data_IF_907031786280
#
_entry.id   IF_907031786280
#
_cell.length_a   1.000
_cell.length_b   1.000
_cell.length_c   1.000
_cell.angle_alpha   90.00
_cell.angle_beta   90.00
_cell.angle_gamma   90.00
#
_symmetry.space_group_name_H-M   'P 1'
#
loop_
_entity.id
_entity.type
_entity.pdbx_description
1 polymer ?
#
# COMPACT_ATOMS: atom_id res chain seq x y z
N UNK A 1 1.20 11.39 -10.60
CA UNK A 1 2.51 12.74 -10.61
C UNK A 1 3.41 12.83 -11.91
N UNK A 2 4.03 11.87 -12.65
CA UNK A 2 4.68 12.41 -13.41
C UNK A 2 3.73 12.57 -14.91
N UNK A 3 3.06 11.66 -14.92
CA UNK A 3 2.25 11.76 -16.44
C UNK A 3 1.27 13.22 -16.32
N UNK A 4 0.97 13.71 -15.32
CA UNK A 4 0.33 14.71 -15.23
C UNK A 4 1.43 16.31 -16.03
N UNK A 5 2.16 16.16 -15.55
CA UNK A 5 3.47 16.72 -15.71
C UNK A 5 3.66 16.74 -16.77
N UNK A 6 4.14 15.44 -17.36
CA UNK A 6 4.22 15.10 -19.23
C UNK A 6 3.69 15.74 -19.76
N UNK A 7 1.98 15.23 -19.69
CA UNK A 7 1.13 15.70 -20.43
C UNK A 7 0.68 17.21 -21.05
N UNK A 8 0.66 17.68 -19.46
CA UNK A 8 0.82 19.54 -19.55
C UNK A 8 1.78 20.09 -19.60
N UNK A 9 2.78 19.98 -19.82
CA UNK A 9 4.23 20.21 -20.10
C UNK A 9 5.19 21.59 -18.89
N UNK A 10 3.91 21.65 -17.93
CA UNK A 10 4.27 21.93 -17.00
C UNK A 10 4.59 21.69 -15.59
N UNK A 11 5.86 21.37 -14.85
CA UNK A 11 6.43 21.09 -13.64
C UNK A 11 5.97 20.92 -12.81
N UNK A 12 4.94 22.09 -12.20
CA UNK A 12 4.11 22.85 -11.57
C UNK A 12 2.88 21.75 -10.93
N UNK A 13 2.44 21.21 -11.96
CA UNK A 13 1.04 20.40 -11.99
C UNK A 13 1.39 19.28 -11.28
N UNK A 14 0.21 18.51 -10.73
CA UNK A 14 0.09 17.94 -9.80
C UNK A 14 1.48 17.34 -8.94
N UNK A 15 1.56 18.52 -8.11
CA UNK A 15 2.74 18.46 -7.42
C UNK A 15 2.47 17.60 -6.15
N UNK A 16 3.34 17.73 -4.83
CA UNK A 16 3.31 16.18 -3.63
C UNK A 16 2.03 16.58 -2.86
N UNK A 17 1.43 17.57 -2.40
CA UNK A 17 0.49 17.71 -1.75
C UNK A 17 -1.36 17.22 -2.60
N UNK A 18 -0.57 17.58 -4.02
CA UNK A 18 -2.06 16.89 -4.88
C UNK A 18 -2.11 15.49 -4.88
N UNK A 19 -1.39 15.20 -4.61
CA UNK A 19 -0.84 13.80 -4.78
C UNK A 19 -1.28 13.25 -3.22
N UNK A 20 -0.97 13.87 -2.06
CA UNK A 20 -1.63 13.39 -0.92
C UNK A 20 -2.95 13.79 -0.55
N UNK A 21 -3.53 14.71 -1.43
CA UNK A 21 -4.46 14.63 -1.30
C UNK A 21 -5.78 14.08 -1.60
N UNK A 22 -5.24 13.33 -2.75
CA UNK A 22 -6.19 12.42 -3.75
C UNK A 22 -5.82 11.34 -3.11
N UNK A 23 -4.20 10.73 -2.40
CA UNK A 23 -4.44 9.35 -2.37
C UNK A 23 -4.78 9.24 -0.67
N UNK A 24 -4.47 10.05 -0.12
CA UNK A 24 -5.03 9.94 1.50
C UNK A 24 -6.31 10.60 2.20
N UNK A 25 -6.10 11.69 1.78
CA UNK A 25 -7.48 12.60 2.51
C UNK A 25 -8.54 12.13 1.55
N UNK A 26 -9.03 12.15 0.36
CA UNK A 26 -10.06 12.20 -0.59
C UNK A 26 -9.93 10.03 -0.46
N UNK A 27 -9.29 9.87 -0.53
CA UNK A 27 -9.75 8.31 -0.06
C UNK A 27 -10.03 8.17 1.13
N UNK A 28 -9.55 8.64 2.25
CA UNK A 28 -10.34 8.30 3.39
C UNK A 28 -11.49 8.86 3.67
N UNK A 29 -11.79 9.90 3.12
CA UNK A 29 -13.32 10.61 3.10
C UNK A 29 -14.07 9.66 2.34
N UNK A 30 -13.76 9.25 1.33
CA UNK A 30 -14.70 7.78 0.55
C UNK A 30 -14.76 6.93 1.15
N UNK A 31 -13.67 6.49 1.72
CA UNK A 31 -13.91 4.96 2.96
C UNK A 31 -14.58 5.27 4.02
N UNK A 32 -14.64 6.28 4.52
CA UNK A 32 -15.33 7.10 6.06
C UNK A 32 -16.66 6.63 5.50
N UNK A 33 -17.18 7.24 4.53
CA UNK A 33 -19.01 7.81 4.13
C UNK A 33 -19.45 6.18 3.81
N UNK A 34 -18.31 5.21 2.81
CA UNK A 34 -19.14 3.77 2.12
C UNK A 34 -18.88 2.97 3.82
N UNK A 35 -18.18 3.19 4.63
CA UNK A 35 -18.24 2.27 6.03
C UNK A 35 -18.83 3.07 7.62
N UNK A 36 -18.85 3.93 7.17
CA UNK A 36 -19.82 4.78 8.34
C UNK A 36 -19.42 5.50 9.06
N UNK A 37 -17.67 5.62 8.95
CA UNK A 37 -16.88 6.04 10.04
C UNK A 37 -17.08 7.53 9.93
N UNK A 38 -17.32 8.10 8.82
CA UNK A 38 -17.90 9.45 8.31
C UNK A 38 -15.60 9.72 8.50
N UNK A 39 -15.58 11.46 9.15
CA UNK A 39 -14.34 11.96 9.00
C UNK A 39 -12.83 10.75 9.47
N UNK A 40 -13.23 10.17 10.51
CA UNK A 40 -12.59 9.94 11.58
C UNK A 40 -11.87 8.69 10.45
N UNK A 41 -11.75 7.98 9.94
CA UNK A 41 -11.10 7.41 8.82
C UNK A 41 -10.13 7.75 8.19
N UNK A 42 -9.06 7.06 8.06
CA UNK A 42 -7.84 7.29 8.04
C UNK A 42 -7.13 8.19 8.82
N UNK A 43 -7.51 8.30 10.14
CA UNK A 43 -6.54 9.32 11.32
C UNK A 43 -6.82 8.17 12.73
N UNK A 44 -5.47 8.97 13.32
CA UNK A 44 -5.25 7.68 14.73
C UNK A 44 -5.97 8.74 15.99
N UNK A 45 -7.34 8.76 15.36
CA UNK A 45 -8.23 9.34 16.98
C UNK A 45 -9.10 8.47 17.30
N UNK A 46 -9.42 8.91 18.85
CA UNK A 46 -10.75 7.78 19.53
C UNK A 46 -11.74 8.08 18.98
N UNK A 47 -11.97 6.00 18.38
CA UNK A 47 -13.46 5.81 17.34
C UNK A 47 -13.35 5.65 15.85
N UNK A 48 -11.93 6.00 16.07
CA UNK A 48 -11.63 5.35 14.27
C UNK A 48 -11.19 3.56 14.28
N UNK A 49 -11.42 3.48 13.27
CA UNK A 49 -11.03 2.03 13.40
C UNK A 49 -9.39 1.89 13.03
N UNK A 50 -8.62 1.42 13.68
CA UNK A 50 -7.29 1.43 13.86
C UNK A 50 -6.73 0.23 12.81
N UNK A 51 -6.63 1.34 11.08
CA UNK A 51 -6.04 0.63 10.41
C UNK A 51 -4.86 1.54 10.52
N UNK A 52 -3.54 0.38 10.51
CA UNK A 52 -2.51 1.07 10.71
C UNK A 52 -1.25 0.83 10.31
N UNK A 53 0.15 1.18 9.60
CA UNK A 53 0.92 0.46 9.05
C UNK A 53 2.34 0.95 10.02
N UNK A 54 3.61 0.57 10.24
CA UNK A 54 4.54 1.11 10.76
C UNK A 54 5.27 0.54 9.71
N UNK A 55 6.29 1.77 9.58
CA UNK A 55 7.09 2.15 8.00
C UNK A 55 8.66 2.50 8.78
N UNK A 56 9.36 1.31 8.62
CA UNK A 56 10.82 1.68 9.00
C UNK A 56 11.26 2.38 7.80
N UNK A 57 11.80 3.82 8.18
CA UNK A 57 12.46 4.79 7.00
C UNK A 57 13.49 5.24 7.89
N UNK A 58 14.34 5.81 6.62
CA UNK A 58 15.52 6.23 7.52
C UNK A 58 15.73 7.32 6.07
N UNK A 59 15.35 8.91 6.27
CA UNK A 59 15.36 9.80 5.35
C UNK A 59 16.66 10.23 5.19
N UNK A 60 17.01 10.80 4.08
CA UNK A 60 18.19 11.13 3.99
C UNK A 60 18.75 12.78 4.21
N UNK A 61 18.07 13.42 4.82
CA UNK A 61 17.56 14.81 5.30
C UNK A 61 16.28 14.53 5.84
N UNK A 62 15.81 16.17 6.74
CA UNK A 62 15.08 16.26 7.69
C UNK A 62 13.20 16.16 7.45
N UNK A 63 12.55 15.43 8.04
CA UNK A 63 11.39 14.75 7.75
C UNK A 63 10.43 15.73 8.16
N UNK A 64 9.84 16.50 7.88
CA UNK A 64 8.70 17.58 8.67
C UNK A 64 7.85 17.69 7.68
N UNK A 65 6.90 18.17 8.31
CA UNK A 65 5.32 18.58 7.86
C UNK A 65 5.12 18.43 6.07
N UNK A 66 6.50 19.67 5.86
CA UNK A 66 6.33 20.61 4.96
C UNK A 66 6.77 19.49 3.85
N UNK A 67 7.69 18.42 4.26
CA UNK A 67 8.34 17.62 2.59
C UNK A 67 7.89 16.45 3.02
N UNK A 68 6.59 15.79 3.90
CA UNK A 68 6.06 14.46 4.10
C UNK A 68 6.10 13.89 2.68
N UNK A 69 4.66 14.82 1.70
CA UNK A 69 4.41 13.89 0.30
C UNK A 69 5.37 13.74 -0.48
N UNK A 70 6.66 14.10 -0.61
CA UNK A 70 7.72 13.82 -1.59
C UNK A 70 8.34 12.79 -0.60
N UNK A 71 8.63 12.40 0.05
CA UNK A 71 8.95 10.96 1.16
C UNK A 71 8.23 10.24 1.12
N UNK A 72 7.00 10.35 1.18
CA UNK A 72 5.73 9.51 0.49
C UNK A 72 6.21 8.90 -0.89
N UNK A 73 6.09 9.88 -1.32
CA UNK A 73 6.59 9.61 -3.05
C UNK A 73 7.13 8.83 -3.58
N UNK A 74 8.49 9.18 -3.10
CA UNK A 74 9.66 9.09 -3.52
C UNK A 74 11.01 8.22 -2.99
N UNK A 75 10.40 8.45 -1.50
CA UNK A 75 11.00 7.44 -0.56
C UNK A 75 10.54 5.91 0.28
N UNK A 76 9.32 6.00 0.02
CA UNK A 76 8.45 4.99 0.85
C UNK A 76 8.53 3.80 -0.49
N UNK A 77 8.99 2.61 0.24
CA UNK A 77 8.34 1.40 -0.73
C UNK A 77 7.65 0.63 0.33
N UNK A 78 6.83 -0.96 -0.43
CA UNK A 78 6.18 -1.58 0.07
C UNK A 78 7.43 -2.52 1.56
N UNK A 79 8.46 -2.43 1.25
CA UNK A 79 9.84 -3.49 2.38
C UNK A 79 9.85 -2.91 3.33
N UNK A 80 9.44 -1.52 3.29
CA UNK A 80 9.78 -0.73 4.60
C UNK A 80 8.66 -0.56 5.95
N UNK A 81 7.70 -1.56 5.26
CA UNK A 81 5.92 -1.84 6.15
C UNK A 81 6.72 -3.35 6.86
N UNK A 82 6.98 -2.84 8.14
CA UNK A 82 6.98 -3.93 9.39
C UNK A 82 6.15 -4.47 9.96
N UNK A 83 5.12 -3.52 10.21
CA UNK A 83 3.44 -4.30 10.95
C UNK A 83 2.97 -4.16 9.83
N UNK A 84 1.44 -4.62 9.75
CA UNK A 84 0.07 -4.42 9.25
C UNK A 84 -1.11 -4.50 10.32
N UNK A 85 -1.83 -3.31 10.74
CA UNK A 85 -2.89 -3.62 11.69
C UNK A 85 -4.13 -3.31 10.71
N UNK A 86 -5.22 -4.04 11.25
CA UNK A 86 -6.59 -4.07 10.37
C UNK A 86 -7.51 -3.84 11.19
N UNK A 87 -8.51 -2.53 11.76
CA UNK A 87 -8.97 -2.93 12.70
C UNK A 87 -8.94 -3.51 13.87
N UNK A 88 -7.71 -2.96 14.34
CA UNK A 88 -6.87 -3.51 15.51
C UNK A 88 -6.41 -4.93 15.61
N UNK A 89 -6.45 -5.84 14.49
CA UNK A 89 -5.86 -6.65 14.60
C UNK A 89 -4.55 -6.86 13.96
N UNK A 90 -3.73 -7.54 14.65
CA UNK A 90 -2.14 -7.29 13.98
C UNK A 90 -2.45 -8.62 12.48
N UNK A 91 -2.07 -8.09 11.63
CA UNK A 91 -1.94 -9.05 9.98
C UNK A 91 -0.36 -9.75 9.82
N UNK A 92 0.48 -8.50 9.77
CA UNK A 92 2.05 -8.94 9.85
C UNK A 92 2.47 -7.78 11.03
N UNK A 93 3.59 -8.70 11.73
CA UNK A 93 4.56 -8.26 12.24
C UNK A 93 5.93 -8.63 11.84
N UNK A 94 6.80 -7.76 12.11
CA UNK A 94 8.18 -7.65 11.81
C UNK A 94 8.55 -8.42 9.98
N UNK A 95 7.55 -8.13 8.90
CA UNK A 95 7.20 -8.59 7.74
C UNK A 95 7.02 -9.61 7.75
N UNK A 96 6.55 -11.06 8.77
CA UNK A 96 5.72 -11.75 9.06
C UNK A 96 4.66 -11.98 9.25
N UNK A 97 4.01 -12.83 8.16
CA UNK A 97 2.25 -12.56 8.34
C UNK A 97 2.00 -13.42 9.62
N UNK A 98 0.78 -12.50 10.61
CA UNK A 98 0.35 -13.67 11.76
C UNK A 98 -0.73 -15.10 11.56
N UNK A 99 -1.54 -14.12 10.15
CA UNK A 99 -2.41 -15.24 9.65
C UNK A 99 -2.49 -16.46 8.85
N UNK A 100 -1.03 -16.56 8.29
CA UNK A 100 -1.03 -17.68 7.12
C UNK A 100 0.59 -17.89 7.40
N UNK A 101 1.09 -19.39 7.03
CA UNK A 101 2.41 -19.29 6.71
C UNK A 101 2.58 -19.39 5.07
N UNK A 102 3.66 -18.02 4.71
CA UNK A 102 3.74 -17.81 3.57
C UNK A 102 5.07 -19.03 2.65
N UNK A 103 5.72 -19.37 3.62
CA UNK A 103 6.76 -20.86 3.58
C UNK A 103 5.80 -21.65 2.77
N UNK A 104 5.15 -22.07 3.79
CA UNK A 104 4.04 -23.53 3.59
C UNK A 104 3.27 -23.36 2.15
N UNK A 105 2.86 -21.89 1.78
CA UNK A 105 1.69 -21.78 1.06
C UNK A 105 2.71 -21.66 -0.41
N UNK A 106 3.83 -20.62 -0.16
CA UNK A 106 4.97 -21.34 -1.58
C UNK A 106 5.07 -22.96 -1.85
N UNK A 107 5.72 -23.40 -1.16
CA UNK A 107 5.69 -24.62 -1.10
C UNK A 107 4.90 -25.79 -2.15
N UNK A 108 3.35 -25.49 -1.30
CA UNK A 108 2.47 -26.29 -1.21
C UNK A 108 2.50 -25.42 -3.38
N UNK A 109 2.24 -24.15 -3.18
CA UNK A 109 2.26 -23.55 -4.91
C UNK A 109 3.02 -23.97 -5.74
N UNK A 110 4.31 -24.26 -5.76
CA UNK A 110 5.55 -24.64 -6.02
C UNK A 110 4.86 -26.13 -6.59
N UNK A 111 4.35 -26.96 -5.70
CA UNK A 111 4.09 -28.38 -6.03
C UNK A 111 2.82 -28.06 -7.37
N UNK A 112 1.70 -27.06 -7.42
CA UNK A 112 0.74 -27.18 -8.35
C UNK A 112 1.22 -26.45 -9.55
N UNK A 113 2.32 -26.02 -9.82
CA UNK A 113 2.82 -24.75 -11.02
C UNK A 113 2.91 -26.19 -12.08
N UNK A 114 3.55 -27.06 -11.96
CA UNK A 114 3.68 -27.64 -13.35
C UNK A 114 2.30 -27.82 -13.79
N UNK A 115 1.39 -28.47 -13.33
CA UNK A 115 0.66 -28.86 -13.43
C UNK A 115 -0.44 -27.71 -14.24
N UNK A 116 -0.68 -26.97 -13.42
CA UNK A 116 -1.13 -25.86 -13.81
C UNK A 116 -0.55 -25.22 -15.18
N UNK A 117 0.48 -25.45 -15.64
CA UNK A 117 1.21 -24.80 -16.76
C UNK A 117 1.07 -26.46 -17.96
N UNK A 118 0.78 -27.10 -17.54
CA UNK A 118 0.56 -27.83 -18.35
C UNK A 118 -0.59 -27.90 -19.22
N UNK A 119 -1.68 -27.38 -17.87
CA UNK A 119 -3.13 -27.54 -18.50
C UNK A 119 -3.06 -26.19 -19.48
N UNK A 120 -2.26 -25.32 -18.92
CA UNK A 120 -2.36 -24.12 -19.99
C UNK A 120 -1.46 -24.29 -21.42
N UNK A 121 -0.43 -24.56 -21.38
CA UNK A 121 0.25 -24.63 -23.03
C UNK A 121 -0.74 -25.77 -23.45
N UNK A 122 -1.79 -26.62 -22.88
CA UNK A 122 -2.35 -27.99 -23.90
C UNK A 122 -3.30 -26.66 -24.35
N UNK A 123 -4.37 -26.05 -23.66
CA UNK A 123 -5.25 -25.22 -23.86
C UNK A 123 -4.72 -23.71 -25.16
N UNK A 124 -3.32 -23.48 -24.96
CA UNK A 124 -2.93 -22.66 -26.23
C UNK A 124 -2.27 -23.23 -27.16
N UNK A 125 -1.91 -24.55 -27.32
CA UNK A 125 -1.35 -25.30 -28.02
C UNK A 125 0.22 -24.54 -28.31
N UNK A 126 0.60 -24.01 -27.27
CA UNK A 126 2.30 -24.30 -26.96
C UNK A 126 2.65 -25.48 -26.38
N UNK A 127 3.58 -25.32 -27.65
CA UNK A 127 4.82 -26.94 -27.70
C UNK A 127 6.25 -26.85 -26.80
#
# INVERSE_FOLDING_TARGET
YFLHKVMNRDPRRMNGYDVQEMAIYNNSRLAGQSFGYGEKFGKIVPGAPADIILVEYRPFDDLNAGNIPWHIIFGFNERMITTTIVNGKILMKNRELTTMDEKEICARSLKKYPEVWKKFNAYHGVK
#
